data_IF_398997984141
#
_entry.id   IF_398997984141
#
_cell.length_a   1.000
_cell.length_b   1.000
_cell.length_c   1.000
_cell.angle_alpha   90.00
_cell.angle_beta   90.00
_cell.angle_gamma   90.00
#
_symmetry.space_group_name_H-M   'P 1'
#
loop_
_entity.id
_entity.type
_entity.pdbx_description
1 polymer ?
#
# COMPACT_ATOMS: atom_id res chain seq x y z
N UNK A 1 -27.43 -30.91 -12.86
CA UNK A 1 -28.72 -29.84 -13.02
C UNK A 1 -27.60 -28.64 -13.09
N UNK A 2 -27.99 -27.39 -14.11
CA UNK A 2 -27.36 -26.01 -14.38
C UNK A 2 -27.51 -25.56 -13.39
N UNK A 3 -26.36 -25.22 -12.49
CA UNK A 3 -26.62 -23.98 -11.42
C UNK A 3 -27.31 -22.63 -12.20
N UNK A 4 -28.07 -22.25 -11.57
CA UNK A 4 -28.54 -20.32 -11.93
C UNK A 4 -27.19 -19.91 -12.42
N UNK A 5 -26.27 -19.91 -12.22
CA UNK A 5 -24.83 -19.15 -12.75
C UNK A 5 -24.48 -19.08 -13.83
N UNK A 6 -24.50 -21.05 -13.83
CA UNK A 6 -24.34 -21.93 -15.74
C UNK A 6 -25.24 -21.19 -17.03
N UNK A 7 -26.78 -20.98 -16.27
CA UNK A 7 -27.65 -20.66 -17.05
C UNK A 7 -27.43 -18.51 -17.83
N UNK A 8 -27.10 -17.95 -16.99
CA UNK A 8 -26.96 -16.89 -17.12
C UNK A 8 -25.33 -16.82 -18.35
N UNK A 9 -24.48 -17.93 -17.97
CA UNK A 9 -23.28 -18.06 -18.87
C UNK A 9 -23.75 -18.37 -20.25
N UNK A 10 -24.80 -19.73 -20.32
CA UNK A 10 -25.05 -19.95 -21.36
C UNK A 10 -25.58 -18.95 -22.47
N UNK A 11 -26.67 -17.74 -21.75
CA UNK A 11 -27.12 -16.68 -21.87
C UNK A 11 -26.34 -16.16 -22.87
N UNK A 12 -25.03 -15.65 -22.19
CA UNK A 12 -23.78 -14.62 -22.43
C UNK A 12 -23.41 -15.66 -24.11
N UNK A 13 -22.91 -16.56 -24.12
CA UNK A 13 -22.56 -17.22 -25.13
C UNK A 13 -23.70 -16.84 -26.40
N UNK A 14 -24.97 -17.49 -25.98
CA UNK A 14 -25.75 -16.88 -27.02
C UNK A 14 -26.03 -15.72 -27.71
N UNK A 15 -26.06 -14.99 -26.73
CA UNK A 15 -26.19 -12.71 -26.91
C UNK A 15 -25.09 -12.91 -27.47
N UNK A 16 -23.91 -13.26 -27.57
CA UNK A 16 -22.51 -12.87 -28.40
C UNK A 16 -22.61 -13.59 -29.41
N UNK A 17 -23.24 -14.64 -30.02
CA UNK A 17 -23.55 -16.06 -31.06
C UNK A 17 -24.26 -14.61 -31.60
N UNK A 18 -25.39 -14.13 -31.29
CA UNK A 18 -26.25 -13.43 -32.68
C UNK A 18 -25.42 -12.17 -33.29
N UNK A 19 -24.40 -11.50 -32.03
CA UNK A 19 -23.12 -10.38 -33.15
C UNK A 19 -22.42 -11.14 -33.88
N UNK A 20 -21.82 -12.32 -33.69
CA UNK A 20 -20.59 -13.27 -34.24
C UNK A 20 -20.00 -12.38 -35.27
N UNK A 21 -21.13 -12.74 -36.26
CA UNK A 21 -20.83 -12.38 -37.66
C UNK A 21 -20.74 -10.73 -38.12
N UNK A 22 -22.08 -10.11 -37.28
CA UNK A 22 -21.79 -8.59 -37.13
C UNK A 22 -20.40 -8.02 -36.72
N UNK A 23 -19.88 -8.35 -35.44
CA UNK A 23 -18.91 -8.12 -35.05
C UNK A 23 -17.77 -9.03 -35.08
N UNK A 24 -17.67 -9.35 -36.29
CA UNK A 24 -16.33 -10.57 -36.16
C UNK A 24 -15.58 -11.43 -35.07
N UNK A 25 -17.02 -11.44 -33.79
CA UNK A 25 -16.48 -12.18 -32.70
C UNK A 25 -15.98 -14.36 -32.90
N UNK A 26 -14.67 -14.25 -32.61
CA UNK A 26 -14.55 -15.24 -32.16
C UNK A 26 -14.67 -15.47 -30.56
N UNK A 27 -16.12 -16.19 -30.35
CA UNK A 27 -16.38 -16.79 -29.25
C UNK A 27 -15.62 -18.09 -28.53
N UNK A 28 -15.74 -18.20 -27.72
CA UNK A 28 -14.87 -19.67 -26.71
C UNK A 28 -15.95 -19.38 -25.55
N UNK A 29 -16.50 -20.66 -25.50
CA UNK A 29 -17.16 -20.81 -23.87
C UNK A 29 -16.06 -21.66 -22.73
N UNK A 30 -16.05 -21.05 -21.55
CA UNK A 30 -15.48 -21.40 -21.00
C UNK A 30 -16.41 -21.90 -19.34
N UNK A 31 -15.97 -23.54 -18.92
CA UNK A 31 -17.00 -24.22 -18.05
C UNK A 31 -15.55 -25.13 -16.79
N UNK A 32 -15.94 -24.69 -15.72
CA UNK A 32 -15.21 -24.93 -14.08
C UNK A 32 -16.31 -26.00 -14.04
N UNK A 33 -16.08 -27.18 -13.38
CA UNK A 33 -16.27 -28.07 -12.56
C UNK A 33 -15.70 -27.63 -11.70
N UNK A 34 -16.15 -27.40 -10.55
CA UNK A 34 -15.39 -26.91 -9.09
C UNK A 34 -15.48 -28.71 -8.13
N UNK A 35 -15.98 -29.10 -8.55
CA UNK A 35 -15.64 -30.91 -8.32
C UNK A 35 -17.12 -30.63 -6.04
N UNK A 36 -17.80 -29.78 -6.21
CA UNK A 36 -18.73 -29.61 -5.13
C UNK A 36 -20.19 -30.77 -4.56
N UNK A 37 -19.75 -31.56 -6.28
CA UNK A 37 -21.48 -32.04 -6.08
C UNK A 37 -21.82 -33.18 -7.25
N UNK A 38 -20.41 -33.89 -7.27
CA UNK A 38 -20.19 -34.94 -7.68
C UNK A 38 -20.87 -35.30 -8.87
N UNK A 39 -21.55 -36.43 -9.24
CA UNK A 39 -21.71 -36.42 -10.69
C UNK A 39 -22.79 -35.38 -11.02
N UNK A 40 -23.75 -34.59 -10.15
CA UNK A 40 -24.18 -33.40 -10.86
C UNK A 40 -23.48 -32.20 -11.38
N UNK A 41 -22.26 -31.84 -10.91
CA UNK A 41 -21.13 -31.34 -11.91
C UNK A 41 -21.15 -31.64 -13.21
N UNK A 42 -20.58 -33.57 -13.53
CA UNK A 42 -20.34 -33.71 -14.23
C UNK A 42 -21.40 -34.00 -15.57
N UNK A 43 -22.59 -33.92 -15.19
CA UNK A 43 -24.11 -33.72 -15.66
C UNK A 43 -23.93 -32.43 -16.57
N UNK A 44 -23.99 -30.98 -15.60
CA UNK A 44 -23.64 -29.82 -15.83
C UNK A 44 -22.70 -29.34 -17.19
N UNK A 45 -21.48 -30.25 -16.94
CA UNK A 45 -20.38 -30.09 -18.31
C UNK A 45 -20.57 -30.75 -19.05
N UNK A 46 -21.52 -31.72 -18.93
CA UNK A 46 -21.70 -32.73 -20.51
C UNK A 46 -22.89 -31.51 -21.16
N UNK A 47 -23.92 -31.52 -20.34
CA UNK A 47 -24.79 -30.19 -21.05
C UNK A 47 -24.10 -29.18 -21.33
N UNK A 48 -23.26 -28.53 -20.96
CA UNK A 48 -22.70 -27.09 -21.63
C UNK A 48 -21.70 -27.51 -22.81
N UNK A 49 -20.66 -28.76 -22.30
CA UNK A 49 -20.09 -28.98 -24.04
C UNK A 49 -21.57 -29.41 -25.01
N UNK A 50 -22.23 -30.16 -24.79
CA UNK A 50 -23.33 -30.80 -25.86
C UNK A 50 -24.08 -29.10 -26.57
N UNK A 51 -24.60 -28.21 -25.81
CA UNK A 51 -24.71 -26.61 -26.13
C UNK A 51 -23.78 -26.36 -27.16
N UNK A 52 -22.97 -26.34 -26.56
CA UNK A 52 -21.05 -25.65 -27.60
C UNK A 52 -21.33 -26.19 -28.67
N UNK A 53 -20.96 -27.58 -28.94
CA UNK A 53 -21.11 -28.75 -30.07
C UNK A 53 -22.22 -28.50 -31.07
N UNK A 54 -23.75 -28.15 -30.76
CA UNK A 54 -24.98 -27.84 -31.30
C UNK A 54 -24.68 -26.43 -31.94
N UNK A 55 -23.92 -25.83 -31.52
CA UNK A 55 -23.63 -24.12 -32.11
C UNK A 55 -22.69 -24.04 -32.09
N UNK A 56 -21.70 -24.70 -32.78
CA UNK A 56 -20.20 -24.33 -33.16
C UNK A 56 -19.59 -23.49 -32.39
N UNK A 57 -19.38 -23.39 -30.89
CA UNK A 57 -18.82 -22.75 -30.13
C UNK A 57 -17.67 -23.72 -29.66
N UNK A 58 -16.56 -23.33 -29.85
CA UNK A 58 -14.97 -23.83 -28.90
C UNK A 58 -15.35 -23.92 -27.34
N UNK A 59 -15.32 -24.89 -26.95
CA UNK A 59 -15.52 -25.37 -25.70
C UNK A 59 -14.70 -25.57 -24.23
N UNK A 60 -13.97 -25.00 -23.90
CA UNK A 60 -12.79 -25.50 -23.16
C UNK A 60 -13.58 -25.37 -21.25
N UNK A 61 -13.19 -26.93 -20.92
CA UNK A 61 -13.36 -27.23 -19.73
C UNK A 61 -12.20 -27.28 -19.12
N UNK A 62 -12.62 -27.44 -17.41
CA UNK A 62 -11.86 -27.53 -16.57
C UNK A 62 -12.59 -28.60 -15.44
N UNK A 63 -11.77 -29.50 -15.14
CA UNK A 63 -12.34 -30.12 -13.33
C UNK A 63 -11.26 -30.07 -12.70
N UNK A 64 -11.59 -28.93 -11.15
CA UNK A 64 -11.13 -28.46 -10.78
C UNK A 64 -11.27 -28.62 -8.85
N UNK A 65 -10.90 -29.32 -7.94
CA UNK A 65 -10.98 -30.09 -6.52
C UNK A 65 -10.97 -28.46 -5.86
N UNK A 66 -11.89 -27.86 -6.20
CA UNK A 66 -12.22 -26.68 -5.05
C UNK A 66 -11.85 -27.05 -3.35
N UNK A 67 -12.80 -28.06 -2.96
CA UNK A 67 -12.77 -28.89 -1.50
C UNK A 67 -10.90 -28.93 -1.32
N UNK A 68 -10.30 -29.32 -1.74
CA UNK A 68 -8.85 -29.36 -1.75
C UNK A 68 -8.23 -28.60 -1.46
N UNK A 69 -8.49 -27.47 -2.72
CA UNK A 69 -7.65 -26.04 -2.32
C UNK A 69 -8.20 -25.61 -1.01
N UNK A 70 -9.47 -25.36 -1.09
CA UNK A 70 -10.47 -24.46 0.16
C UNK A 70 -9.98 -25.09 1.67
N UNK A 71 -9.15 -26.50 1.46
CA UNK A 71 -8.67 -26.80 2.95
C UNK A 71 -6.93 -26.26 3.07
N UNK A 72 -6.63 -26.44 2.05
CA UNK A 72 -5.07 -25.84 2.23
C UNK A 72 -5.19 -24.21 2.37
N UNK A 73 -5.78 -23.79 1.63
CA UNK A 73 -5.22 -22.35 1.54
C UNK A 73 -6.31 -22.03 2.32
N UNK A 74 -7.07 -22.06 3.74
CA UNK A 74 -7.90 -21.66 4.73
C UNK A 74 -8.93 -20.85 4.22
N UNK A 75 -9.39 -20.82 3.49
CA UNK A 75 -10.61 -19.63 2.73
C UNK A 75 -11.62 -20.45 2.53
N UNK A 76 -12.89 -19.61 2.40
CA UNK A 76 -14.33 -20.11 1.99
C UNK A 76 -14.50 -20.54 0.97
N UNK A 77 -15.56 -21.30 0.75
CA UNK A 77 -16.12 -21.98 -0.44
C UNK A 77 -15.87 -21.31 -1.82
N UNK A 78 -16.83 -20.04 -1.60
CA UNK A 78 -16.91 -19.16 -2.60
C UNK A 78 -15.64 -18.79 -3.19
N UNK A 79 -14.96 -17.96 -2.13
CA UNK A 79 -13.78 -17.64 -2.21
C UNK A 79 -12.61 -18.69 -2.90
N UNK A 80 -12.17 -19.34 -2.43
CA UNK A 80 -11.57 -20.39 -3.10
C UNK A 80 -12.19 -21.11 -4.87
N UNK A 81 -13.25 -21.19 -4.59
CA UNK A 81 -14.09 -21.32 -6.10
C UNK A 81 -13.86 -20.35 -7.11
N UNK A 82 -14.09 -18.91 -6.70
CA UNK A 82 -13.56 -17.57 -7.51
C UNK A 82 -12.07 -17.68 -7.77
N UNK A 83 -11.57 -17.81 -7.20
CA UNK A 83 -9.61 -17.94 -7.66
C UNK A 83 -9.72 -18.86 -8.42
N UNK A 84 -9.94 -20.38 -7.86
CA UNK A 84 -9.73 -21.15 -9.06
C UNK A 84 -10.72 -20.69 -10.83
N UNK A 85 -11.81 -20.40 -10.36
CA UNK A 85 -12.23 -19.78 -11.70
C UNK A 85 -11.85 -19.10 -12.57
N UNK A 86 -11.03 -17.71 -11.89
CA UNK A 86 -10.39 -16.91 -12.18
C UNK A 86 -8.74 -17.20 -12.92
N UNK A 87 -8.53 -17.80 -12.04
CA UNK A 87 -6.62 -18.68 -12.86
C UNK A 87 -7.18 -19.43 -13.82
N UNK A 88 -8.17 -20.20 -14.13
CA UNK A 88 -8.37 -20.55 -15.47
C UNK A 88 -8.55 -19.77 -16.41
N UNK A 89 -9.29 -18.89 -16.19
CA UNK A 89 -9.75 -17.83 -16.96
C UNK A 89 -8.40 -17.21 -17.61
N UNK A 90 -8.09 -16.58 -16.80
CA UNK A 90 -6.18 -16.38 -17.08
C UNK A 90 -5.72 -17.03 -18.39
N UNK A 91 -5.58 -18.53 -17.94
CA UNK A 91 -5.05 -19.51 -18.52
C UNK A 91 -5.03 -19.56 -20.01
N UNK A 92 -6.91 -19.43 -20.22
CA UNK A 92 -7.48 -19.44 -21.31
C UNK A 92 -7.36 -18.38 -22.07
N UNK A 93 -7.80 -17.17 -21.52
CA UNK A 93 -6.91 -15.39 -22.25
C UNK A 93 -5.41 -15.57 -22.71
N UNK A 94 -4.20 -16.12 -22.30
CA UNK A 94 -3.32 -16.78 -22.61
C UNK A 94 -3.38 -17.65 -23.70
N UNK A 95 -4.07 -18.93 -23.78
CA UNK A 95 -3.81 -19.97 -24.69
C UNK A 95 -4.77 -19.22 -26.23
N UNK A 96 -5.67 -18.70 -25.87
CA UNK A 96 -6.61 -18.12 -26.74
C UNK A 96 -6.20 -16.83 -27.71
N UNK A 97 -5.13 -15.90 -26.57
CA UNK A 97 -4.89 -14.61 -27.11
C UNK A 97 -6.22 -13.67 -26.73
N UNK A 98 -6.86 -14.03 -25.58
CA UNK A 98 -8.17 -13.36 -25.94
C UNK A 98 -8.30 -12.27 -25.31
N UNK A 99 -8.54 -11.13 -26.00
CA UNK A 99 -8.77 -9.61 -25.39
C UNK A 99 -10.12 -9.20 -24.10
N UNK A 100 -10.49 -10.41 -24.33
CA UNK A 100 -11.78 -10.34 -23.35
C UNK A 100 -12.56 -11.76 -22.44
N UNK A 101 -12.77 -11.29 -21.30
CA UNK A 101 -13.56 -12.44 -20.63
C UNK A 101 -14.91 -12.04 -20.29
N UNK A 102 -15.96 -12.25 -20.85
CA UNK A 102 -17.25 -11.86 -20.50
C UNK A 102 -18.07 -12.58 -19.42
N UNK A 103 -18.38 -12.58 -18.24
CA UNK A 103 -18.98 -12.80 -17.20
C UNK A 103 -20.42 -12.81 -17.19
N UNK A 104 -21.33 -13.49 -16.82
CA UNK A 104 -22.83 -13.38 -16.66
C UNK A 104 -23.47 -12.69 -15.58
N UNK A 105 -22.71 -11.11 -14.75
CA UNK A 105 -23.65 -10.78 -13.54
C UNK A 105 -24.76 -9.48 -14.32
N UNK A 106 -26.07 -9.37 -13.64
CA UNK A 106 -26.50 -8.80 -14.10
C UNK A 106 -27.35 -7.62 -13.01
N UNK A 107 -28.13 -6.66 -13.53
CA UNK A 107 -28.53 -5.44 -12.79
C UNK A 107 -29.20 -5.94 -11.16
N UNK A 108 -29.58 -7.61 -11.16
CA UNK A 108 -29.52 -7.83 -9.64
C UNK A 108 -27.94 -7.87 -8.40
N UNK A 109 -27.50 -8.85 -8.77
CA UNK A 109 -26.43 -8.87 -8.43
C UNK A 109 -25.50 -7.75 -8.48
N UNK A 110 -25.99 -6.29 -8.73
CA UNK A 110 -25.30 -4.97 -8.49
C UNK A 110 -26.10 -4.50 -7.83
N UNK A 111 -27.67 -4.55 -7.58
CA UNK A 111 -28.04 -4.22 -6.11
C UNK A 111 -27.61 -5.11 -5.25
N UNK A 112 -27.93 -6.41 -5.30
CA UNK A 112 -27.11 -7.05 -4.09
C UNK A 112 -25.91 -6.68 -3.51
N UNK A 113 -24.68 -6.73 -3.98
CA UNK A 113 -23.69 -6.09 -4.22
C UNK A 113 -23.39 -4.54 -3.38
N UNK A 114 -24.27 -3.81 -3.73
CA UNK A 114 -24.12 -2.28 -3.32
C UNK A 114 -24.71 -2.38 -1.60
N UNK A 115 -26.01 -2.91 -1.89
CA UNK A 115 -27.01 -3.16 -0.54
C UNK A 115 -25.69 -3.89 0.71
N UNK A 116 -25.45 -5.06 -0.06
CA UNK A 116 -24.53 -5.37 1.07
C UNK A 116 -23.07 -5.21 1.55
N UNK A 117 -22.76 -4.01 0.66
CA UNK A 117 -21.50 -3.37 0.98
C UNK A 117 -22.11 -2.03 1.84
N UNK A 118 -23.14 -1.82 1.78
CA UNK A 118 -23.79 -0.56 2.40
C UNK A 118 -24.04 -0.76 4.04
N UNK A 119 -24.36 -2.06 3.86
CA UNK A 119 -24.74 -2.77 5.45
C UNK A 119 -23.40 -3.12 6.18
N UNK A 120 -22.09 -3.70 5.25
CA UNK A 120 -20.97 -3.92 6.32
C UNK A 120 -19.96 -2.81 6.12
N UNK A 121 -19.88 -1.89 5.20
CA UNK A 121 -19.36 -1.19 5.47
C UNK A 121 -18.09 -1.38 3.69
N UNK A 122 -17.65 -0.35 3.61
CA UNK A 122 -16.34 -0.31 2.45
C UNK A 122 -15.81 0.79 2.01
N UNK A 123 -15.27 1.12 1.07
CA UNK A 123 -14.53 2.27 0.84
C UNK A 123 -15.65 2.80 -0.55
N UNK A 124 -15.34 4.21 -0.56
CA UNK A 124 -15.77 4.48 -1.90
C UNK A 124 -15.81 3.74 -3.09
N UNK A 125 -14.73 3.17 -3.75
CA UNK A 125 -14.57 2.63 -5.14
C UNK A 125 -15.56 1.60 -4.68
N UNK A 126 -15.62 1.01 -3.23
CA UNK A 126 -16.56 -0.62 -3.03
C UNK A 126 -18.07 0.22 -3.33
N UNK A 127 -18.63 1.05 -2.75
CA UNK A 127 -20.09 1.65 -2.64
C UNK A 127 -20.58 1.20 -4.15
N UNK A 128 -19.37 1.77 -5.50
CA UNK A 128 -19.65 1.99 -6.66
C UNK A 128 -20.04 0.58 -7.17
N UNK A 129 -20.16 -0.54 -6.69
CA UNK A 129 -20.56 -1.38 -6.93
C UNK A 129 -19.66 -2.62 -7.54
N UNK A 130 -20.03 -3.28 -9.32
CA UNK A 130 -19.67 -4.11 -9.76
C UNK A 130 -19.02 -3.27 -11.03
N UNK A 131 -17.67 -3.53 -11.25
CA UNK A 131 -17.80 -2.53 -12.51
C UNK A 131 -17.77 -2.70 -13.81
N UNK A 132 -18.10 -2.53 -14.85
CA UNK A 132 -19.08 -2.86 -16.57
C UNK A 132 -17.58 -3.84 -17.28
N UNK A 133 -16.63 -2.72 -16.44
CA UNK A 133 -15.09 -3.35 -17.24
C UNK A 133 -14.42 -3.44 -16.49
N UNK A 134 -13.09 -4.33 -16.22
CA UNK A 134 -12.20 -4.00 -15.47
C UNK A 134 -10.93 -4.81 -16.46
N UNK A 135 -9.49 -4.07 -15.97
CA UNK A 135 -8.00 -4.82 -16.60
C UNK A 135 -8.38 -6.29 -16.03
N UNK A 136 -7.82 -7.45 -16.88
CA UNK A 136 -7.88 -8.80 -16.04
C UNK A 136 -6.79 -9.55 -17.21
N UNK A 137 -5.75 -9.63 -17.39
CA UNK A 137 -4.89 -10.81 -17.20
C UNK A 137 -4.01 -10.06 -18.59
N UNK A 138 -3.90 -9.36 -19.37
CA UNK A 138 -3.77 -8.20 -20.51
C UNK A 138 -4.89 -8.04 -21.29
N UNK A 139 -5.62 -8.17 -20.78
CA UNK A 139 -7.02 -7.72 -21.32
C UNK A 139 -7.97 -7.46 -20.50
N UNK A 140 -9.32 -7.51 -21.11
CA UNK A 140 -10.41 -6.83 -19.43
C UNK A 140 -11.43 -7.87 -19.25
N UNK A 141 -12.22 -7.70 -18.31
CA UNK A 141 -13.11 -8.56 -17.93
C UNK A 141 -14.15 -7.52 -17.93
N UNK A 142 -15.79 -8.40 -18.58
CA UNK A 142 -16.72 -7.45 -18.73
C UNK A 142 -17.84 -8.01 -18.41
N UNK A 143 -18.97 -7.22 -18.12
CA UNK A 143 -19.96 -7.74 -17.48
C UNK A 143 -21.07 -7.26 -18.54
N UNK A 144 -21.81 -7.79 -19.76
CA UNK A 144 -22.78 -7.11 -20.85
C UNK A 144 -24.02 -6.85 -19.91
N UNK A 145 -24.64 -7.73 -19.29
CA UNK A 145 -25.89 -7.70 -18.52
C UNK A 145 -26.18 -7.17 -17.07
N UNK A 146 -24.68 -5.61 -16.69
CA UNK A 146 -25.26 -5.49 -15.58
C UNK A 146 -26.33 -4.27 -15.70
N UNK A 147 -26.54 -3.99 -16.64
CA UNK A 147 -28.14 -3.11 -16.49
C UNK A 147 -28.92 -3.38 -16.91
N UNK A 148 -28.90 -5.11 -16.91
CA UNK A 148 -30.15 -5.98 -17.38
C UNK A 148 -30.69 -6.73 -16.25
N UNK A 149 -32.11 -6.76 -15.67
CA UNK A 149 -32.54 -7.30 -14.83
C UNK A 149 -32.37 -9.25 -15.05
N UNK A 150 -32.23 -9.72 -14.01
CA UNK A 150 -32.86 -10.79 -14.31
C UNK A 150 -33.93 -11.29 -14.87
N UNK A 151 -35.05 -10.74 -14.65
CA UNK A 151 -36.35 -10.95 -15.48
C UNK A 151 -36.37 -10.89 -16.31
N UNK A 152 -35.69 -9.55 -17.42
CA UNK A 152 -35.75 -9.44 -19.14
C UNK A 152 -34.55 -10.27 -19.61
N UNK A 153 -33.67 -10.94 -18.48
CA UNK A 153 -33.13 -12.08 -19.19
C UNK A 153 -33.40 -13.57 -18.95
N UNK A 154 -34.01 -13.61 -17.99
CA UNK A 154 -35.41 -14.73 -18.37
C UNK A 154 -36.74 -14.92 -19.19
N UNK A 155 -36.78 -13.96 -19.87
CA UNK A 155 -38.07 -13.00 -20.73
C UNK A 155 -37.27 -13.40 -21.93
N UNK A 156 -35.55 -13.09 -22.40
CA UNK A 156 -35.21 -13.17 -23.93
C UNK A 156 -35.23 -15.06 -23.84
N UNK A 157 -34.35 -15.34 -22.58
CA UNK A 157 -34.37 -17.03 -23.11
C UNK A 157 -36.08 -17.61 -23.32
N UNK A 158 -37.13 -17.12 -22.60
CA UNK A 158 -38.34 -17.88 -23.01
C UNK A 158 -38.71 -17.87 -24.65
N UNK A 159 -38.39 -16.56 -24.75
CA UNK A 159 -38.53 -16.23 -26.58
C UNK A 159 -37.52 -17.15 -27.10
N UNK A 160 -36.57 -17.50 -26.81
CA UNK A 160 -35.53 -18.28 -27.50
C UNK A 160 -35.43 -19.74 -27.34
N UNK A 161 -36.65 -20.00 -27.08
CA UNK A 161 -36.84 -21.17 -26.35
C UNK A 161 -35.67 -21.82 -25.61
N UNK A 162 -34.66 -21.45 -24.93
CA UNK A 162 -33.89 -21.79 -23.94
C UNK A 162 -34.38 -22.32 -23.16
N UNK A 163 -34.63 -23.89 -22.75
CA UNK A 163 -35.06 -24.66 -21.29
C UNK A 163 -33.56 -24.21 -20.60
N UNK A 164 -34.72 -23.70 -19.36
CA UNK A 164 -33.44 -23.02 -18.09
C UNK A 164 -33.91 -24.20 -17.08
N UNK A 165 -32.64 -25.06 -16.64
CA UNK A 165 -33.17 -25.44 -15.23
C UNK A 165 -32.83 -25.25 -13.91
N UNK A 166 -33.82 -25.25 -12.80
CA UNK A 166 -33.48 -24.79 -11.61
C UNK A 166 -32.44 -25.42 -10.78
N UNK A 167 -31.57 -24.52 -10.01
CA UNK A 167 -30.61 -25.42 -8.90
C UNK A 167 -31.53 -25.28 -7.76
N UNK A 168 -31.40 -25.94 -6.88
CA UNK A 168 -32.61 -25.99 -5.12
C UNK A 168 -31.21 -25.75 -4.18
N UNK A 169 -29.85 -25.04 -4.66
CA UNK A 169 -28.88 -24.74 -3.72
C UNK A 169 -29.26 -22.69 -3.20
N UNK A 170 -29.91 -22.34 -4.90
CA UNK A 170 -30.39 -20.71 -4.62
C UNK A 170 -31.46 -20.70 -3.48
N UNK A 171 -32.30 -21.55 -3.13
CA UNK A 171 -33.07 -21.50 -2.56
C UNK A 171 -32.70 -21.55 -0.83
N UNK A 172 -31.92 -21.88 -0.51
CA UNK A 172 -31.54 -21.75 0.85
C UNK A 172 -30.87 -20.65 1.61
N UNK A 173 -31.05 -19.61 2.42
CA UNK A 173 -30.72 -18.34 3.18
C UNK A 173 -29.53 -18.49 3.68
N UNK A 174 -28.67 -19.89 3.83
CA UNK A 174 -27.74 -20.03 4.17
C UNK A 174 -26.18 -18.76 4.06
N UNK A 175 -26.40 -18.03 3.06
CA UNK A 175 -25.76 -16.95 2.63
C UNK A 175 -26.17 -15.96 2.47
N UNK A 176 -25.50 -14.56 2.89
CA UNK A 176 -25.87 -13.69 3.24
C UNK A 176 -26.51 -12.84 1.95
N UNK A 177 -25.89 -13.13 0.81
CA UNK A 177 -26.28 -12.75 -0.41
C UNK A 177 -27.73 -13.25 -0.55
N UNK A 178 -27.81 -14.55 -0.92
CA UNK A 178 -29.60 -14.98 -0.41
C UNK A 178 -30.24 -14.24 0.34
N UNK A 179 -30.14 -13.97 1.22
CA UNK A 179 -31.34 -13.33 2.35
C UNK A 179 -31.47 -12.30 1.74
N UNK A 180 -30.49 -11.44 1.07
CA UNK A 180 -30.62 -10.02 0.55
C UNK A 180 -31.69 -10.23 -0.88
N UNK A 181 -31.45 -10.80 -1.34
CA UNK A 181 -32.20 -11.78 -2.52
C UNK A 181 -33.39 -11.96 -2.14
N UNK A 182 -33.74 -12.73 -1.76
CA UNK A 182 -34.92 -13.30 -0.94
C UNK A 182 -35.74 -12.10 -0.21
N UNK A 183 -35.29 -11.77 0.80
CA UNK A 183 -36.17 -10.85 1.95
C UNK A 183 -35.71 -9.29 1.80
N UNK A 184 -35.13 -8.89 0.98
CA UNK A 184 -34.45 -7.22 1.20
C UNK A 184 -34.50 -6.53 -0.51
N UNK A 185 -34.48 -7.25 -1.61
CA UNK A 185 -34.22 -6.62 -2.99
C UNK A 185 -35.54 -6.70 -3.18
N UNK A 186 -36.72 -8.12 -3.04
CA UNK A 186 -37.97 -8.09 -3.13
C UNK A 186 -38.74 -7.00 -2.81
N UNK A 187 -38.45 -6.64 -1.05
CA UNK A 187 -39.23 -5.20 -1.20
C UNK A 187 -38.97 -3.98 -1.24
N UNK A 188 -38.12 -3.77 -1.73
CA UNK A 188 -37.27 -2.51 -2.49
C UNK A 188 -37.60 -2.55 -3.99
N UNK A 189 -38.21 -3.52 -4.60
CA UNK A 189 -38.54 -3.74 -5.69
C UNK A 189 -40.17 -3.15 -6.12
N UNK A 190 -40.77 -3.29 -4.66
CA UNK A 190 -42.17 -2.84 -4.62
C UNK A 190 -42.06 -1.63 -4.30
N UNK A 191 -41.49 -0.92 -3.87
CA UNK A 191 -41.09 0.14 -3.87
C UNK A 191 -40.43 1.59 -5.07
N UNK A 192 -39.89 0.22 -6.47
CA UNK A 192 -39.27 0.43 -7.90
C UNK A 192 -38.85 -0.36 -8.16
N UNK A 193 -40.05 -0.88 -8.94
CA UNK A 193 -39.98 -1.78 -10.28
C UNK A 193 -38.63 -1.65 -11.05
N UNK A 194 -37.89 -0.58 -11.31
CA UNK A 194 -36.95 -0.37 -12.06
C UNK A 194 -35.84 0.05 -11.13
N UNK A 195 -35.91 -0.75 -9.71
CA UNK A 195 -34.29 -0.51 -8.59
C UNK A 195 -32.97 -0.54 -9.18
N UNK A 196 -33.24 -1.72 -10.42
CA UNK A 196 -31.52 -1.76 -10.93
C UNK A 196 -31.26 -1.48 -11.99
N UNK A 197 -32.05 0.03 -12.35
CA UNK A 197 -31.53 0.91 -13.59
C UNK A 197 -30.88 1.81 -12.58
N UNK A 198 -31.63 2.12 -11.21
CA UNK A 198 -31.32 3.13 -10.67
C UNK A 198 -29.89 3.06 -9.61
N UNK A 199 -30.05 1.89 -9.23
CA UNK A 199 -28.61 0.95 -8.81
C UNK A 199 -27.09 1.27 -9.62
N UNK A 200 -28.04 0.85 -10.35
CA UNK A 200 -26.54 1.03 -12.22
C UNK A 200 -26.20 2.62 -12.15
N UNK A 201 -27.10 3.67 -12.42
CA UNK A 201 -26.73 4.88 -12.33
C UNK A 201 -25.93 5.66 -11.16
N UNK A 202 -26.38 5.24 -10.04
CA UNK A 202 -25.74 5.23 -8.40
C UNK A 202 -24.22 4.85 -8.58
N UNK A 203 -24.34 3.64 -9.95
CA UNK A 203 -22.65 3.24 -9.29
C UNK A 203 -22.11 3.76 -10.89
N UNK A 204 -22.37 3.97 -12.06
CA UNK A 204 -21.84 4.97 -13.06
C UNK A 204 -21.43 6.18 -12.25
N UNK A 205 -22.33 7.09 -11.44
CA UNK A 205 -21.53 7.96 -10.64
C UNK A 205 -20.80 7.90 -9.64
N UNK A 206 -21.03 7.21 -8.83
CA UNK A 206 -19.85 6.99 -8.10
C UNK A 206 -18.66 5.79 -8.57
N UNK A 207 -18.60 5.85 -9.60
CA UNK A 207 -17.48 5.03 -10.06
C UNK A 207 -16.73 6.43 -11.15
N UNK A 208 -17.70 7.15 -11.77
CA UNK A 208 -17.19 8.74 -12.32
C UNK A 208 -16.06 9.25 -10.97
N UNK A 209 -16.82 9.85 -10.15
CA UNK A 209 -16.81 10.87 -8.98
C UNK A 209 -15.25 10.12 -8.35
N UNK A 210 -15.53 8.58 -8.16
CA UNK A 210 -14.23 7.82 -7.58
C UNK A 210 -12.51 7.68 -8.55
N UNK A 211 -13.12 7.82 -9.84
CA UNK A 211 -12.04 8.05 -10.69
C UNK A 211 -11.45 8.95 -10.91
N UNK A 212 -12.37 10.27 -10.90
CA UNK A 212 -11.45 11.75 -10.89
C UNK A 212 -11.04 12.40 -9.48
N UNK A 213 -11.88 11.47 -8.36
CA UNK A 213 -10.61 11.81 -7.09
C UNK A 213 -9.24 11.19 -6.83
N UNK A 214 -9.09 9.94 -7.37
CA UNK A 214 -8.48 9.01 -7.97
C UNK A 214 -6.75 9.73 -8.60
N UNK A 215 -7.42 10.31 -9.89
CA UNK A 215 -6.58 11.33 -10.74
C UNK A 215 -6.20 12.66 -10.03
N UNK A 216 -6.95 12.87 -9.23
CA UNK A 216 -6.37 14.08 -8.46
C UNK A 216 -5.54 13.97 -7.03
N UNK A 217 -5.55 12.95 -6.30
CA UNK A 217 -5.10 11.89 -5.41
C UNK A 217 -4.03 11.73 -6.22
N UNK A 218 -3.50 11.05 -7.15
CA UNK A 218 -2.10 10.68 -7.94
C UNK A 218 -1.14 11.68 -7.93
N UNK A 219 -1.86 12.81 -8.41
CA UNK A 219 -1.50 14.22 -8.69
C UNK A 219 -1.14 15.24 -7.19
N UNK A 220 -1.63 15.15 -6.33
CA UNK A 220 -1.24 15.45 -5.08
C UNK A 220 -0.16 14.67 -4.67
N UNK A 221 -0.13 13.07 -5.07
CA UNK A 221 0.81 12.00 -4.48
C UNK A 221 2.03 12.90 -4.51
N UNK A 222 1.88 13.28 -6.11
CA UNK A 222 4.00 13.43 -6.91
C UNK A 222 4.23 14.73 -6.06
N UNK A 223 3.10 15.64 -5.61
CA UNK A 223 3.92 16.84 -5.34
C UNK A 223 3.96 17.04 -3.48
N UNK A 224 3.65 16.03 -2.95
CA UNK A 224 3.66 15.88 -1.47
C UNK A 224 4.78 14.18 -1.41
N UNK A 225 4.98 13.78 -1.72
CA UNK A 225 5.82 12.63 -1.57
C UNK A 225 7.09 12.71 -2.36
N UNK A 226 8.39 12.87 -1.20
CA UNK A 226 9.93 13.12 -1.80
C UNK A 226 9.80 11.33 -1.96
N UNK A 227 10.56 11.18 -3.36
CA UNK A 227 11.15 9.77 -3.20
C UNK A 227 12.51 9.61 -2.74
N UNK A 228 12.84 8.32 -1.98
CA UNK A 228 13.78 7.85 -1.27
C UNK A 228 13.88 6.58 -1.70
N UNK A 229 15.00 5.61 -2.29
CA UNK A 229 15.35 4.83 -2.77
C UNK A 229 14.26 3.25 -2.42
N UNK A 230 13.90 3.22 -1.18
CA UNK A 230 13.45 1.67 -0.93
C UNK A 230 12.19 2.42 0.13
N UNK A 231 11.89 3.37 0.36
CA UNK A 231 11.51 4.26 1.51
C UNK A 231 10.48 5.40 0.46
N UNK A 232 9.52 6.00 1.37
CA UNK A 232 8.61 6.90 0.85
C UNK A 232 8.80 7.97 1.84
N UNK A 233 8.67 9.63 1.92
CA UNK A 233 8.97 10.33 2.75
C UNK A 233 7.83 11.26 2.11
N UNK A 234 6.63 11.86 3.50
CA UNK A 234 5.03 12.69 2.75
C UNK A 234 6.26 14.12 3.58
N UNK A 235 5.64 15.31 2.73
CA UNK A 235 5.42 16.55 3.65
C UNK A 235 4.29 17.25 4.22
N UNK A 236 4.49 16.90 5.48
CA UNK A 236 3.17 17.13 6.30
C UNK A 236 2.62 18.42 6.16
N UNK A 237 3.28 19.41 5.80
CA UNK A 237 2.69 20.95 5.48
C UNK A 237 1.72 20.73 4.54
N UNK A 238 2.38 20.49 3.36
CA UNK A 238 1.69 20.23 2.10
C UNK A 238 0.73 19.39 1.72
N UNK A 239 0.48 18.06 2.57
CA UNK A 239 -0.53 17.13 3.04
C UNK A 239 -1.36 17.09 3.47
N UNK A 240 -1.44 18.08 4.58
CA UNK A 240 -2.40 18.79 5.66
C UNK A 240 -3.32 19.62 4.67
N UNK A 241 -2.74 20.50 3.95
CA UNK A 241 -3.40 21.55 2.80
C UNK A 241 -4.65 21.07 1.65
N UNK A 242 -4.29 19.62 2.01
CA UNK A 242 -5.22 18.92 0.69
C UNK A 242 -6.51 18.67 1.45
N UNK A 243 -7.67 19.05 0.83
CA UNK A 243 -8.83 18.51 1.32
C UNK A 243 -9.02 17.19 1.64
N UNK A 244 -9.47 16.86 2.84
CA UNK A 244 -9.47 15.30 3.45
C UNK A 244 -9.99 14.16 2.48
N UNK A 245 -10.57 14.49 1.42
CA UNK A 245 -10.78 13.41 0.74
C UNK A 245 -9.76 12.90 -0.12
N UNK A 246 -8.95 13.57 -0.37
CA UNK A 246 -7.96 13.84 -1.10
C UNK A 246 -6.81 12.70 -0.08
N UNK A 247 -6.48 13.52 0.97
CA UNK A 247 -5.83 13.17 2.00
C UNK A 247 -5.59 11.71 2.35
N UNK A 248 -6.85 11.17 2.01
CA UNK A 248 -7.36 9.61 2.57
C UNK A 248 -6.63 8.51 1.53
N UNK A 249 -7.07 9.52 0.13
CA UNK A 249 -6.90 8.50 -1.50
C UNK A 249 -5.24 8.60 -1.43
N UNK A 250 -4.42 9.83 -1.05
CA UNK A 250 -3.17 9.95 -1.34
C UNK A 250 -2.46 9.30 -0.32
N UNK A 251 -2.95 8.50 0.82
CA UNK A 251 -2.32 8.01 1.51
C UNK A 251 -2.99 6.13 1.33
N UNK A 252 -4.11 5.71 0.95
CA UNK A 252 -4.17 5.22 -0.28
C UNK A 252 -3.09 4.48 -1.51
N UNK A 253 -3.33 5.69 -1.98
CA UNK A 253 -2.37 4.97 -3.50
C UNK A 253 -0.73 4.95 -2.83
N UNK A 254 -0.58 5.75 -1.68
CA UNK A 254 0.87 5.38 -1.39
C UNK A 254 1.17 4.02 -0.76
N UNK A 255 0.35 3.58 0.21
CA UNK A 255 0.42 2.59 0.91
C UNK A 255 0.37 1.10 -0.50
N UNK A 256 -0.87 1.36 -1.61
CA UNK A 256 -0.56 0.55 -2.35
C UNK A 256 0.77 0.51 -3.14
N UNK A 257 1.26 1.14 -3.17
CA UNK A 257 2.38 1.67 -4.30
C UNK A 257 3.68 0.53 -3.17
N UNK A 258 3.93 0.99 -1.50
CA UNK A 258 4.49 0.31 -0.78
C UNK A 258 4.47 -1.31 -0.63
N UNK A 259 3.19 -1.44 -0.70
CA UNK A 259 2.71 -3.24 -0.01
C UNK A 259 2.78 -3.71 -1.81
N UNK A 260 3.24 -3.16 -2.88
CA UNK A 260 2.76 -4.17 -4.24
C UNK A 260 1.28 -4.78 -4.24
N UNK A 261 0.10 -3.90 -3.77
CA UNK A 261 -0.95 -4.27 -3.83
C UNK A 261 -1.26 -4.33 -2.18
N UNK A 262 -2.64 -4.42 -1.81
CA UNK A 262 -3.11 -3.77 -0.89
C UNK A 262 -3.11 -5.36 0.01
N UNK A 263 -2.51 -5.22 1.54
CA UNK A 263 -2.52 -6.40 1.96
C UNK A 263 -4.34 -6.42 2.80
N UNK A 264 -4.67 -7.21 3.03
CA UNK A 264 -5.95 -7.94 3.71
C UNK A 264 -5.90 -7.03 5.24
N UNK A 265 -5.49 -7.20 5.88
CA UNK A 265 -5.24 -6.34 7.07
C UNK A 265 -4.97 -5.36 7.27
N UNK A 266 -4.56 -4.63 6.27
CA UNK A 266 -5.00 -2.87 5.92
C UNK A 266 -6.25 -2.36 5.83
N UNK A 267 -7.08 -1.42 6.97
CA UNK A 267 -7.95 -1.49 7.19
C UNK A 267 -7.82 0.57 7.08
N UNK A 268 -9.47 0.68 7.13
CA UNK A 268 -9.76 2.43 7.16
C UNK A 268 -9.32 2.63 8.35
N UNK A 269 -8.88 2.28 9.70
CA UNK A 269 -8.59 2.44 10.67
C UNK A 269 -7.11 2.71 10.90
N UNK A 270 -6.33 2.09 9.92
CA UNK A 270 -4.93 2.25 9.71
C UNK A 270 -4.56 3.93 9.01
N UNK A 271 -5.50 3.85 7.98
CA UNK A 271 -5.41 5.08 7.57
C UNK A 271 -5.47 6.73 8.16
N UNK A 272 -6.75 6.33 9.05
CA UNK A 272 -7.02 7.15 10.18
C UNK A 272 -5.83 7.41 11.26
N UNK A 273 -5.49 6.43 11.70
CA UNK A 273 -4.26 6.55 12.33
C UNK A 273 -3.06 7.43 11.85
N UNK A 274 -2.88 6.95 11.02
CA UNK A 274 -1.99 8.26 9.93
C UNK A 274 -2.27 9.49 9.92
N UNK A 275 -3.63 9.51 9.62
CA UNK A 275 -3.89 11.06 9.44
C UNK A 275 -3.53 11.68 10.67
N UNK A 276 -4.23 10.99 12.05
CA UNK A 276 -3.92 11.82 13.18
C UNK A 276 -2.17 11.88 13.62
N UNK A 277 -1.63 10.93 13.21
CA UNK A 277 -0.01 11.17 13.64
C UNK A 277 0.27 12.65 12.77
N UNK A 278 -0.01 12.49 11.55
CA UNK A 278 0.22 13.79 10.64
C UNK A 278 -0.28 15.22 11.43
N UNK A 279 -1.55 15.29 11.63
CA UNK A 279 -2.33 16.40 12.58
C UNK A 279 -2.00 16.42 14.03
N UNK A 280 -1.18 15.43 14.77
CA UNK A 280 -0.73 15.70 16.32
C UNK A 280 0.34 17.17 16.54
N UNK A 281 -0.06 17.90 17.11
CA UNK A 281 1.22 19.10 17.33
C UNK A 281 2.19 18.41 17.66
N UNK A 282 2.87 16.92 18.51
CA UNK A 282 3.71 16.39 18.72
C UNK A 282 4.97 16.34 17.73
N UNK A 283 6.23 16.65 17.29
CA UNK A 283 7.15 16.92 16.64
C UNK A 283 7.80 15.34 16.25
N UNK A 284 7.24 14.04 16.65
CA UNK A 284 8.19 13.22 16.82
C UNK A 284 6.37 11.92 17.04
N UNK A 285 6.18 10.92 16.79
CA UNK A 285 6.03 9.97 16.62
C UNK A 285 5.70 8.97 15.85
N UNK A 286 5.70 7.36 15.98
CA UNK A 286 5.41 5.68 15.02
C UNK A 286 4.19 5.39 15.42
N UNK A 287 4.13 4.71 14.42
CA UNK A 287 3.04 3.98 14.07
C UNK A 287 3.39 2.41 13.46
N UNK A 288 3.03 1.45 13.98
CA UNK A 288 3.24 0.32 12.96
C UNK A 288 1.83 -0.42 12.19
N UNK A 289 2.27 -0.57 11.03
CA UNK A 289 1.29 -0.93 10.18
C UNK A 289 1.65 -2.72 9.70
N UNK A 290 0.65 -2.82 9.16
CA UNK A 290 1.03 -4.84 8.78
C UNK A 290 2.57 -5.19 8.20
N UNK A 291 2.75 -6.34 7.97
CA UNK A 291 3.91 -6.54 7.37
C UNK A 291 5.15 -6.02 7.39
N UNK A 292 5.14 -5.02 8.41
CA UNK A 292 6.47 -4.55 9.28
C UNK A 292 6.20 -3.10 8.57
N UNK A 293 5.58 -2.63 8.03
CA UNK A 293 5.43 -1.09 7.63
C UNK A 293 6.02 -0.37 8.84
N UNK A 294 6.35 0.45 8.86
CA UNK A 294 6.40 1.86 9.86
C UNK A 294 6.22 2.96 9.78
N UNK A 295 5.56 4.07 10.08
CA UNK A 295 5.20 5.20 9.80
C UNK A 295 5.61 6.30 10.57
N UNK A 296 6.99 7.00 10.42
CA UNK A 296 7.46 7.55 11.78
C UNK A 296 7.16 9.03 10.84
N UNK A 297 6.94 9.76 12.09
CA UNK A 297 6.98 11.66 12.21
C UNK A 297 7.85 12.24 12.61
N UNK A 298 8.82 12.76 11.75
CA UNK A 298 9.62 13.76 12.20
C UNK A 298 9.90 15.13 12.04
N UNK A 299 9.51 15.80 12.93
CA UNK A 299 8.82 17.24 12.63
C UNK A 299 7.68 17.70 11.65
N UNK A 300 8.19 18.29 9.94
CA UNK A 300 7.31 18.17 9.06
C UNK A 300 7.61 17.12 7.76
N UNK A 301 7.87 15.94 8.09
CA UNK A 301 8.08 14.22 7.72
C UNK A 301 7.32 13.54 8.15
N UNK A 302 6.42 12.66 7.37
CA UNK A 302 5.87 11.17 7.58
C UNK A 302 6.85 10.40 6.95
N UNK A 303 7.91 9.50 7.46
CA UNK A 303 8.40 8.75 6.45
C UNK A 303 7.86 7.26 6.92
N UNK A 304 7.75 6.22 5.50
CA UNK A 304 7.63 4.78 5.39
C UNK A 304 8.17 3.90 5.11
N UNK A 305 8.46 3.63 6.06
CA UNK A 305 9.65 2.48 5.79
C UNK A 305 9.44 1.05 6.75
N UNK A 306 10.02 0.07 5.43
CA UNK A 306 10.45 -1.29 6.01
C UNK A 306 11.36 -1.74 7.16
N UNK A 307 12.58 -0.79 6.53
CA UNK A 307 13.72 -0.81 7.17
C UNK A 307 13.91 -0.25 8.99
N UNK A 308 13.13 0.48 9.24
CA UNK A 308 13.13 1.36 10.95
C UNK A 308 13.70 0.00 11.74
N UNK A 309 14.48 -0.88 11.36
CA UNK A 309 15.04 -2.08 12.96
C UNK A 309 16.93 -1.78 12.49
N UNK A 310 17.64 -0.83 11.40
CA UNK A 310 18.94 -0.76 11.33
C UNK A 310 18.97 0.64 12.73
N UNK A 311 18.54 0.09 13.75
CA UNK A 311 19.28 0.69 14.74
C UNK A 311 20.36 0.11 14.84
N UNK A 312 21.58 0.60 13.79
CA UNK A 312 23.15 0.24 13.86
C UNK A 312 23.29 0.02 15.38
N UNK A 313 24.14 -0.97 15.84
CA UNK A 313 24.54 -0.14 17.14
C UNK A 313 25.58 0.39 17.21
N UNK A 314 25.38 1.49 18.21
CA UNK A 314 26.05 2.84 18.47
C UNK A 314 27.61 2.30 18.41
N UNK A 315 27.92 2.84 17.52
CA UNK A 315 29.66 2.87 17.80
C UNK A 315 30.59 3.87 18.68
N UNK A 316 32.35 3.13 18.54
CA UNK A 316 32.70 3.70 19.14
C UNK A 316 34.16 3.32 18.70
N UNK A 317 35.21 4.54 18.59
CA UNK A 317 36.27 4.75 17.66
C UNK A 317 37.48 5.46 18.64
N UNK A 318 38.41 5.05 18.01
CA UNK A 318 39.55 5.81 18.98
C UNK A 318 40.19 6.81 17.38
N UNK A 319 40.12 7.83 18.30
CA UNK A 319 40.36 8.97 17.36
C UNK A 319 42.29 9.27 17.02
N UNK A 320 43.20 8.78 16.61
CA UNK A 320 44.48 8.72 16.74
C UNK A 320 44.41 9.86 15.34
N UNK A 321 45.92 10.89 16.35
CA UNK A 321 46.26 12.19 16.14
C UNK A 321 47.59 12.35 15.02
N UNK A 322 47.71 12.36 13.73
CA UNK A 322 46.96 12.65 13.08
C UNK A 322 46.11 11.36 12.38
N UNK A 323 44.82 11.37 11.87
CA UNK A 323 44.16 10.18 10.99
C UNK A 323 43.03 10.94 10.07
N UNK A 324 42.28 9.86 9.43
CA UNK A 324 40.79 10.22 8.84
C UNK A 324 40.33 9.14 9.41
N UNK A 325 38.89 9.46 10.02
CA UNK A 325 38.44 8.23 10.24
C UNK A 325 37.33 8.72 9.81
N UNK A 326 36.69 7.45 8.56
CA UNK A 326 35.25 7.27 8.25
C UNK A 326 34.27 7.21 9.10
N UNK A 327 33.13 7.17 9.34
CA UNK A 327 32.19 7.47 9.96
C UNK A 327 30.69 6.57 9.31
N UNK A 328 30.14 5.66 9.96
CA UNK A 328 28.96 5.34 9.59
C UNK A 328 27.98 5.60 8.43
N UNK A 329 28.00 7.42 9.03
CA UNK A 329 26.52 8.52 8.62
C UNK A 329 27.27 8.76 7.43
N UNK A 330 28.51 8.29 6.93
CA UNK A 330 28.75 8.56 5.55
C UNK A 330 29.84 10.31 5.37
N UNK A 331 29.91 10.23 6.64
CA UNK A 331 30.91 11.67 6.80
C UNK A 331 32.34 11.26 7.43
N UNK A 332 33.26 12.25 7.38
CA UNK A 332 34.94 11.49 7.84
C UNK A 332 35.19 12.72 9.38
N UNK A 333 35.45 12.29 10.19
CA UNK A 333 36.36 13.25 11.15
C UNK A 333 38.06 13.29 11.03
N UNK A 334 38.71 14.38 10.43
CA UNK A 334 40.20 14.74 10.17
C UNK A 334 40.55 15.11 11.25
N UNK A 335 41.43 14.78 11.66
CA UNK A 335 42.69 15.23 13.08
C UNK A 335 44.12 15.38 12.61
N UNK A 336 44.49 16.83 12.49
CA UNK A 336 46.05 17.31 12.60
C UNK A 336 46.42 17.91 13.64
N UNK A 337 47.67 17.92 13.50
CA UNK A 337 48.66 18.81 14.38
C UNK A 337 48.60 19.90 13.51
N UNK A 338 48.86 21.11 14.23
CA UNK A 338 48.82 22.51 13.55
C UNK A 338 49.88 23.33 14.19
N UNK A 339 50.47 24.09 13.63
CA UNK A 339 51.41 24.95 14.53
C UNK A 339 50.82 26.44 14.50
N UNK A 340 49.71 26.57 13.77
CA UNK A 340 49.24 28.25 14.31
C UNK A 340 47.63 27.42 14.23
N UNK A 341 47.12 28.61 15.10
CA UNK A 341 45.20 28.61 15.47
C UNK A 341 44.81 29.23 13.64
N UNK A 342 44.44 27.99 13.12
CA UNK A 342 43.86 28.85 11.72
C UNK A 342 42.45 29.86 11.99
N UNK A 343 43.07 31.30 11.42
CA UNK A 343 42.47 32.42 11.22
C UNK A 343 41.03 32.46 10.80
N UNK A 344 40.13 31.29 9.93
CA UNK A 344 39.17 31.68 9.06
C UNK A 344 38.24 30.07 8.95
N UNK A 345 38.27 29.76 10.16
CA UNK A 345 37.32 28.50 10.31
C UNK A 345 36.21 29.32 10.98
N UNK A 346 34.83 29.42 10.47
CA UNK A 346 33.76 29.81 11.19
C UNK A 346 32.85 28.66 10.73
N UNK A 347 31.96 27.96 11.90
CA UNK A 347 30.98 26.89 11.62
C UNK A 347 31.53 26.13 12.64
N UNK A 348 30.27 25.09 13.17
CA UNK A 348 30.60 23.86 13.97
C UNK A 348 31.09 22.62 13.06
N UNK A 349 31.45 22.69 12.28
CA UNK A 349 32.27 21.46 11.18
C UNK A 349 33.24 21.42 11.53
N UNK A 350 34.61 22.21 12.58
CA UNK A 350 35.90 22.71 12.86
C UNK A 350 35.85 22.67 14.32
N UNK A 351 36.67 22.12 14.80
CA UNK A 351 37.30 21.72 16.20
C UNK A 351 38.83 22.20 16.63
N UNK A 352 38.75 23.10 17.03
CA UNK A 352 40.46 23.29 17.43
C UNK A 352 40.56 22.92 19.34
N UNK A 353 41.78 22.37 19.73
CA UNK A 353 41.57 21.97 21.15
C UNK A 353 43.41 21.85 21.69
N UNK A 354 43.81 22.65 22.18
CA UNK A 354 45.22 22.48 23.01
C UNK A 354 45.39 20.69 23.99
N UNK A 355 46.30 20.47 23.11
CA UNK A 355 46.66 19.04 23.91
C UNK A 355 46.92 19.34 25.14
N UNK A 356 47.28 20.23 25.55
CA UNK A 356 47.87 20.14 27.11
C UNK A 356 46.18 20.50 27.90
N UNK A 357 44.85 20.74 27.72
CA UNK A 357 44.01 20.78 27.89
C UNK A 357 42.86 19.74 28.07
N UNK A 358 43.03 18.85 27.31
CA UNK A 358 42.77 16.98 27.20
C UNK A 358 43.52 16.00 27.61
N UNK A 359 42.69 14.59 28.14
CA UNK A 359 43.26 13.25 28.08
C UNK A 359 43.21 12.82 26.49
N UNK A 360 44.76 12.51 26.29
CA UNK A 360 44.41 11.75 25.27
C UNK A 360 44.63 10.07 25.78
N UNK A 361 44.16 9.42 24.40
CA UNK A 361 43.48 9.25 23.17
C UNK A 361 41.63 10.03 23.16
N UNK A 362 41.48 11.02 21.66
CA UNK A 362 40.74 11.06 21.19
C UNK A 362 39.70 10.08 21.14
N UNK A 363 38.43 10.43 21.88
CA UNK A 363 37.33 9.06 21.09
C UNK A 363 36.25 9.74 20.42
N UNK A 364 35.41 9.06 19.28
CA UNK A 364 34.62 9.32 18.32
C UNK A 364 33.34 8.46 18.79
N UNK A 365 32.02 8.61 19.10
CA UNK A 365 31.00 7.73 19.63
C UNK A 365 29.74 8.45 19.35
N UNK A 366 28.82 7.20 19.39
CA UNK A 366 27.50 7.64 19.69
C UNK A 366 26.95 8.41 21.00
N UNK A 367 26.22 9.04 20.43
CA UNK A 367 25.27 9.65 22.04
C UNK A 367 24.90 8.18 22.95
N UNK A 368 25.03 8.60 24.02
CA UNK A 368 25.00 7.75 25.43
C UNK A 368 23.56 8.40 26.25
N UNK A 369 22.84 7.85 27.26
CA UNK A 369 21.58 8.19 27.97
C UNK A 369 22.81 9.02 28.66
N UNK A 370 22.00 10.98 29.13
CA UNK A 370 22.57 11.25 30.27
C UNK A 370 24.14 12.49 29.82
N UNK A 371 24.65 12.21 28.77
CA UNK A 371 25.71 12.97 27.81
C UNK A 371 25.22 14.30 28.34
N UNK A 372 26.09 14.71 28.89
CA UNK A 372 25.98 16.41 29.05
C UNK A 372 27.20 17.25 28.21
N UNK A 373 27.22 18.54 27.88
CA UNK A 373 28.47 19.00 27.51
C UNK A 373 28.42 20.60 27.81
N UNK A 374 29.79 20.83 28.33
CA UNK A 374 30.10 22.27 28.69
C UNK A 374 29.80 22.93 27.48
N UNK A 375 28.99 24.43 27.48
CA UNK A 375 29.00 24.81 26.26
C UNK A 375 30.01 25.63 26.39
N UNK A 376 31.30 26.57 25.35
CA UNK A 376 31.04 27.58 24.94
C UNK A 376 30.87 28.57 25.05
N UNK A 377 31.40 29.90 25.63
CA UNK A 377 30.98 30.83 26.26
C UNK A 377 30.03 31.36 27.16
N UNK A 378 29.32 30.22 27.65
CA UNK A 378 28.04 30.22 28.72
C UNK A 378 28.89 29.64 30.12
N UNK A 379 29.61 28.54 30.01
CA UNK A 379 30.17 28.20 30.84
C UNK A 379 28.95 26.80 31.52
N UNK A 380 28.12 27.03 30.73
CA UNK A 380 26.72 25.98 31.31
C UNK A 380 27.18 24.74 31.15
N UNK A 381 26.54 23.64 31.76
CA UNK A 381 26.23 22.28 31.11
C UNK A 381 24.86 22.16 30.54
N UNK A 382 25.15 21.76 29.41
CA UNK A 382 23.63 20.93 28.32
C UNK A 382 23.64 19.74 28.12
N UNK A 383 22.29 19.37 28.28
CA UNK A 383 22.07 18.13 27.87
C UNK A 383 22.68 17.32 26.21
N UNK A 384 23.07 16.97 25.97
CA UNK A 384 23.08 16.65 24.65
C UNK A 384 21.52 16.50 23.73
N UNK A 385 20.88 15.97 24.54
CA UNK A 385 19.42 15.50 23.90
C UNK A 385 18.93 17.02 23.75
N UNK A 386 18.99 17.95 24.31
CA UNK A 386 18.69 19.83 23.98
C UNK A 386 19.05 20.24 22.73
N UNK A 387 20.52 20.26 23.30
CA UNK A 387 21.33 20.18 21.93
C UNK A 387 20.63 19.78 20.26
N UNK A 388 20.71 18.52 20.20
CA UNK A 388 19.82 17.72 19.09
C UNK A 388 18.05 18.33 18.68
N UNK A 389 17.55 18.80 20.21
CA UNK A 389 15.95 19.20 19.81
C UNK A 389 16.13 20.18 19.18
N UNK A 390 17.02 21.16 19.80
CA UNK A 390 17.00 22.93 19.13
C UNK A 390 17.53 22.79 17.54
N UNK A 391 18.52 22.02 17.24
CA UNK A 391 19.55 21.78 15.72
C UNK A 391 18.26 20.79 15.00
N UNK A 392 16.77 20.41 15.58
CA UNK A 392 16.23 19.81 15.03
C UNK A 392 16.38 18.49 14.20
N UNK A 393 17.46 17.69 14.80
CA UNK A 393 17.90 16.70 14.04
C UNK A 393 16.69 15.73 14.66
N UNK A 394 16.35 14.77 13.69
CA UNK A 394 15.26 13.89 13.70
C UNK A 394 16.04 12.80 14.69
N UNK A 395 14.96 12.16 15.10
CA UNK A 395 14.97 11.11 16.54
C UNK A 395 16.07 10.14 16.34
N UNK A 396 15.97 9.50 14.93
CA UNK A 396 16.67 8.53 14.47
C UNK A 396 18.35 8.24 14.09
N UNK A 397 18.31 9.67 13.72
CA UNK A 397 19.62 10.71 13.12
C UNK A 397 20.95 10.50 14.03
N UNK A 398 19.82 11.28 15.56
CA UNK A 398 20.59 11.63 17.07
C UNK A 398 21.42 10.16 17.77
N UNK A 399 20.47 9.23 17.19
CA UNK A 399 21.47 7.76 17.84
C UNK A 399 22.18 7.65 16.93
N UNK A 400 22.70 7.99 15.61
CA UNK A 400 24.19 7.87 15.15
C UNK A 400 24.92 9.08 14.79
N UNK A 401 24.63 9.80 15.60
CA UNK A 401 25.03 11.11 15.28
C UNK A 401 26.85 11.03 16.29
N UNK A 402 27.85 11.62 15.40
CA UNK A 402 29.09 10.89 16.17
C UNK A 402 29.49 12.38 17.27
N UNK A 403 29.93 11.92 18.32
CA UNK A 403 30.13 12.98 19.20
C UNK A 403 31.98 12.91 19.74
N UNK A 404 32.66 13.59 20.03
CA UNK A 404 34.10 13.90 20.28
C UNK A 404 33.92 13.78 21.63
N UNK A 405 34.88 12.82 22.37
CA UNK A 405 35.17 13.10 23.39
C UNK A 405 36.72 12.83 23.94
N UNK A 406 37.26 13.25 25.07
CA UNK A 406 38.68 12.60 25.54
C UNK A 406 38.71 11.40 26.37
N UNK A 407 39.86 10.94 26.75
CA UNK A 407 40.09 9.71 27.10
C UNK A 407 39.38 9.38 28.67
N UNK A 408 38.83 11.17 29.38
CA UNK A 408 38.63 11.48 30.51
C UNK A 408 36.30 11.33 30.69
N UNK A 409 36.40 11.18 28.96
CA UNK A 409 34.83 11.13 29.24
C UNK A 409 34.21 12.62 28.71
N UNK A 410 35.00 13.45 28.63
CA UNK A 410 34.55 14.50 28.32
C UNK A 410 33.88 15.15 27.52
N UNK A 411 33.02 15.41 27.37
CA UNK A 411 32.46 15.85 25.38
C UNK A 411 33.39 17.20 25.20
N UNK A 412 34.25 17.15 23.76
CA UNK A 412 34.39 17.77 23.64
C UNK A 412 33.53 19.09 22.46
N UNK A 413 33.26 17.95 21.51
CA UNK A 413 32.57 18.39 20.37
C UNK A 413 31.34 17.65 19.85
N UNK A 414 30.08 18.62 19.50
CA UNK A 414 29.46 17.62 18.85
C UNK A 414 29.42 18.15 17.25
N UNK A 415 29.79 17.61 16.45
CA UNK A 415 30.49 17.94 14.76
C UNK A 415 29.49 18.26 13.88
N UNK A 416 29.19 19.46 13.51
CA UNK A 416 28.31 19.58 12.50
C UNK A 416 27.39 21.20 13.72
N UNK A 417 27.09 20.68 15.13
CA UNK A 417 26.18 21.41 15.94
C UNK A 417 26.82 22.33 16.68
N UNK A 418 27.93 21.37 17.52
CA UNK A 418 28.05 22.42 19.22
C UNK A 418 29.16 22.55 19.05
N UNK A 419 30.04 22.88 19.76
CA UNK A 419 31.41 23.15 20.12
C UNK A 419 31.07 23.18 22.13
N UNK A 420 32.58 22.50 22.24
CA UNK A 420 32.20 22.83 24.10
C UNK A 420 33.21 23.97 24.29
N UNK A 421 33.38 24.38 25.52
CA UNK A 421 34.05 25.24 26.46
C UNK A 421 35.70 24.93 26.43
N UNK A 422 36.17 23.40 26.07
CA UNK A 422 37.68 23.24 26.06
C UNK A 422 37.79 23.28 24.21
N UNK A 423 37.07 24.30 23.57
CA UNK A 423 37.83 24.93 22.24
C UNK A 423 39.32 25.82 22.42
N UNK A 424 40.30 25.63 22.06
CA UNK A 424 40.86 26.12 21.90
C UNK A 424 40.75 27.83 21.99
N UNK A 425 41.28 28.72 22.64
CA UNK A 425 41.30 29.92 22.79
C UNK A 425 43.17 30.69 21.81
N UNK A 426 43.28 31.56 20.88
CA UNK A 426 44.17 31.99 20.34
C UNK A 426 45.03 32.14 21.35
N UNK A 427 46.26 31.75 22.36
CA UNK A 427 46.39 32.18 23.81
C UNK A 427 48.19 31.99 23.10
N UNK A 428 48.71 31.93 22.06
CA UNK A 428 50.06 31.87 21.10
C UNK A 428 51.16 30.60 21.74
N UNK A 429 50.23 29.78 21.53
CA UNK A 429 50.40 28.02 22.03
C UNK A 429 51.35 27.87 20.50
N UNK A 430 52.52 26.47 21.21
CA UNK A 430 53.33 26.65 19.28
C UNK A 430 52.47 25.03 19.01
N UNK A 431 51.33 24.35 19.44
CA UNK A 431 50.87 23.00 19.07
C UNK A 431 49.44 23.06 19.31
N UNK A 432 48.17 22.84 18.24
CA UNK A 432 46.95 22.54 18.35
C UNK A 432 46.61 21.06 17.81
N UNK A 433 45.59 20.35 18.17
CA UNK A 433 44.56 19.87 17.24
C UNK A 433 44.03 19.88 16.97
N UNK A 434 43.73 19.99 15.00
CA UNK A 434 42.84 20.50 14.17
C UNK A 434 42.01 19.17 14.19
N UNK A 435 40.93 19.58 14.65
CA UNK A 435 39.52 18.71 13.95
C UNK A 435 38.25 19.10 13.21
N UNK A 436 38.59 18.24 11.81
CA UNK A 436 37.30 18.88 10.85
C UNK A 436 36.23 17.68 10.47
N UNK A 437 35.20 18.10 10.51
CA UNK A 437 33.95 17.19 9.79
C UNK A 437 33.38 17.03 8.73
N UNK A 438 33.62 16.24 7.85
CA UNK A 438 33.19 16.51 6.14
C UNK A 438 32.79 15.16 6.12
N UNK A 439 31.71 15.49 4.51
CA UNK A 439 31.01 14.82 3.55
C UNK A 439 32.81 13.87 2.98
N UNK A 440 32.55 12.60 2.98
CA UNK A 440 33.03 11.68 2.31
C UNK A 440 32.21 11.90 0.61
N UNK A 441 32.99 12.49 -0.46
CA UNK A 441 33.00 12.18 -1.72
C UNK A 441 32.66 11.17 -2.07
N UNK A 442 31.70 10.12 -2.36
CA UNK A 442 31.29 8.91 -2.73
C UNK A 442 31.85 8.62 -4.63
#
# INVERSE_FOLDING_TARGET
>A
MASPEARIRLRCCTFFLSLRDEWKLQVIAAHVDHMFRGRESEEEMEFVKRFCVERRILCETAQIDVPAFQRSAGLGAQEAARICRYRFFAELMEKHQAGYVAVGHHGDDQVETILMRLVRGSTSKGYAGIPVKRPFHGGYLIRPFLAVSRAEIEAYCRQMELSPRRDPSNEKDDYTRNRFRHHIVPLLRQENPRLHERFQQYSEMMAEDEQFLEELAADALNKVMEKQHRDAALSIGPFLALPRPLQRRVLQLLLLRLYDGVPPTLTSVHIGHILMLCERGRPSGMIDLPKGLKVIRSYDRCLFTFDAESGEKGYWFELPVPALLPLPNGYAIISEFGEHYPRKQAGNDWFVVDPASVSLPLRVRTRRRGDRMVLKGTGGTKKLKEIFIEAKIPRMERDRWPIVEDADGRILWVPGLKKSAFEAQNLGQARYILLQYQAMNS
#
